data_IF_649405014778
#
_entry.id   IF_649405014778
#
_cell.length_a   1.000
_cell.length_b   1.000
_cell.length_c   1.000
_cell.angle_alpha   90.00
_cell.angle_beta   90.00
_cell.angle_gamma   90.00
#
_symmetry.space_group_name_H-M   'P 1'
#
loop_
_entity.id
_entity.type
_entity.pdbx_description
1 polymer ?
#
# COMPACT_ATOMS: atom_id res chain seq x y z
N UNK A 1 -3.60 -12.96 -4.47
CA UNK A 1 -3.88 -13.20 -5.90
C UNK A 1 -5.49 -14.67 -5.64
N UNK A 2 -6.48 -14.24 -6.10
CA UNK A 2 -7.56 -15.14 -6.09
C UNK A 2 -7.49 -16.68 -6.89
N UNK A 3 -6.30 -17.11 -8.09
CA UNK A 3 -6.47 -18.56 -8.00
C UNK A 3 -7.24 -19.06 -9.46
N UNK A 4 -8.34 -17.89 -8.93
CA UNK A 4 -9.64 -18.83 -10.01
C UNK A 4 -9.10 -18.66 -11.53
N UNK A 5 -9.14 -19.60 -11.83
CA UNK A 5 -8.39 -20.11 -13.44
C UNK A 5 -9.38 -19.11 -14.56
N UNK A 6 -10.93 -19.32 -14.05
CA UNK A 6 -12.05 -18.67 -14.80
C UNK A 6 -11.93 -16.91 -15.30
N UNK A 7 -11.44 -16.37 -13.76
CA UNK A 7 -10.95 -14.86 -14.15
C UNK A 7 -9.11 -14.44 -14.01
N UNK A 8 -9.52 -13.84 -15.08
CA UNK A 8 -8.02 -12.92 -15.22
C UNK A 8 -7.27 -13.95 -15.10
N UNK A 9 -6.99 -15.20 -15.74
CA UNK A 9 -5.78 -16.40 -15.57
C UNK A 9 -5.64 -16.51 -14.06
N UNK A 10 -6.53 -16.31 -12.93
CA UNK A 10 -6.19 -16.96 -11.89
C UNK A 10 -5.68 -15.55 -11.35
N UNK A 11 -5.53 -14.30 -11.83
CA UNK A 11 -4.83 -13.27 -11.22
C UNK A 11 -5.89 -12.35 -11.03
N UNK A 12 -6.90 -12.96 -10.22
CA UNK A 12 -7.91 -11.75 -9.41
C UNK A 12 -7.35 -11.47 -8.08
N UNK A 13 -7.60 -10.36 -7.66
CA UNK A 13 -7.34 -9.76 -6.34
C UNK A 13 -8.54 -9.15 -5.22
N UNK A 14 -9.90 -9.89 -5.83
CA UNK A 14 -10.93 -9.72 -5.08
C UNK A 14 -11.09 -10.07 -3.26
N UNK A 15 -10.19 -10.95 -3.09
CA UNK A 15 -9.97 -11.32 -1.71
C UNK A 15 -9.34 -10.82 -1.15
N UNK A 16 -8.16 -10.22 -1.42
CA UNK A 16 -7.11 -8.87 -1.01
C UNK A 16 -8.37 -7.65 -1.12
N UNK A 17 -9.16 -6.93 -1.50
CA UNK A 17 -10.05 -6.17 -1.94
C UNK A 17 -11.42 -6.32 -0.82
N UNK A 18 -12.04 -7.84 -0.79
CA UNK A 18 -12.79 -7.86 0.95
C UNK A 18 -12.34 -7.90 1.87
N UNK A 19 -10.36 -8.22 1.97
CA UNK A 19 -10.07 -7.54 3.16
C UNK A 19 -9.90 -6.79 3.67
N UNK A 20 -9.45 -5.48 2.46
CA UNK A 20 -9.72 -4.21 2.79
C UNK A 20 -11.03 -4.13 3.28
N UNK A 21 -12.26 -3.84 3.03
CA UNK A 21 -13.85 -3.10 3.17
C UNK A 21 -13.96 -4.08 4.27
N UNK A 22 -13.57 -5.30 4.93
CA UNK A 22 -14.34 -5.81 5.75
C UNK A 22 -12.86 -5.60 7.43
N UNK A 23 -12.21 -6.61 7.48
CA UNK A 23 -11.12 -6.62 8.50
C UNK A 23 -10.10 -5.76 8.84
N UNK A 24 -9.54 -5.00 7.82
CA UNK A 24 -8.48 -3.79 7.35
C UNK A 24 -9.42 -2.73 7.86
N UNK A 25 -11.16 -2.36 7.48
CA UNK A 25 -11.83 -1.26 7.90
C UNK A 25 -12.14 -1.45 9.01
N UNK A 26 -12.67 -2.18 9.44
CA UNK A 26 -12.79 -2.15 11.07
C UNK A 26 -11.81 -2.07 12.17
N UNK A 27 -10.87 -2.45 11.70
CA UNK A 27 -8.86 -2.44 12.69
C UNK A 27 -9.08 -0.89 12.89
N UNK A 28 -8.68 -0.09 11.24
CA UNK A 28 -8.74 1.55 11.45
C UNK A 28 -9.36 2.22 11.49
N UNK A 29 -11.00 1.90 11.61
CA UNK A 29 -11.71 2.38 11.13
C UNK A 29 -11.62 3.75 12.74
N UNK A 30 -11.77 5.03 12.36
CA UNK A 30 -11.59 5.39 13.66
C UNK A 30 -10.53 6.18 14.36
N UNK A 31 -9.42 5.62 13.78
CA UNK A 31 -7.91 5.66 14.59
C UNK A 31 -7.64 7.39 13.02
N UNK A 32 -6.70 7.78 14.00
CA UNK A 32 -6.20 9.14 13.02
C UNK A 32 -5.25 8.08 12.60
N UNK A 33 -5.70 9.25 10.92
CA UNK A 33 -4.85 8.95 9.93
C UNK A 33 -3.15 9.53 9.95
N UNK A 34 -3.02 10.82 10.77
CA UNK A 34 -1.73 11.18 10.99
C UNK A 34 -0.72 10.19 11.67
N UNK A 35 -1.08 9.10 12.53
CA UNK A 35 -0.44 8.21 13.03
C UNK A 35 -0.34 7.10 12.64
N UNK A 36 0.27 7.54 11.39
CA UNK A 36 0.96 6.41 10.02
C UNK A 36 1.55 5.01 10.61
N UNK A 37 2.97 5.70 11.65
CA UNK A 37 3.61 4.45 12.56
C UNK A 37 2.48 3.24 13.32
N UNK A 38 1.38 4.56 13.55
CA UNK A 38 0.60 3.25 14.52
C UNK A 38 -0.28 2.38 13.63
N UNK A 39 -1.16 3.39 12.64
CA UNK A 39 -1.57 2.28 11.57
C UNK A 39 -1.36 1.48 10.87
N UNK A 40 0.03 1.56 10.51
CA UNK A 40 1.38 0.01 9.69
C UNK A 40 1.52 -0.58 11.06
N UNK A 41 0.94 -0.50 11.88
CA UNK A 41 1.74 -1.23 13.28
C UNK A 41 0.44 -1.96 13.41
N UNK A 42 -0.38 -1.75 13.57
CA UNK A 42 -1.97 -2.55 13.67
C UNK A 42 -2.15 -3.19 12.32
N UNK A 43 -1.99 -3.07 11.07
CA UNK A 43 -2.15 -3.72 9.83
C UNK A 43 -1.32 -4.99 9.80
N UNK A 44 -0.37 -4.58 10.74
CA UNK A 44 1.08 -5.66 9.94
C UNK A 44 0.35 -6.46 11.44
N UNK A 45 0.24 -6.08 12.76
CA UNK A 45 -0.27 -7.04 14.07
C UNK A 45 -2.00 -7.63 13.56
N UNK A 46 -2.99 -7.31 12.69
CA UNK A 46 -4.06 -7.73 12.51
C UNK A 46 -3.48 -8.92 11.18
N UNK A 47 -3.05 -8.53 10.71
CA UNK A 47 -1.74 -10.08 9.51
C UNK A 47 -1.64 -11.12 10.14
N UNK A 48 -0.69 -10.69 11.08
CA UNK A 48 -0.04 -11.26 12.57
C UNK A 48 0.75 -12.31 11.77
N UNK A 49 1.49 -12.01 9.89
CA UNK A 49 2.60 -12.87 9.60
C UNK A 49 3.50 -12.40 9.26
N UNK A 50 4.65 -12.72 9.38
CA UNK A 50 5.71 -12.58 8.87
C UNK A 50 6.03 -11.46 7.26
N UNK A 51 4.97 -12.42 6.47
CA UNK A 51 5.62 -12.09 5.35
C UNK A 51 3.94 -11.32 4.81
N UNK A 52 2.98 -11.15 5.44
CA UNK A 52 1.67 -10.17 5.07
C UNK A 52 1.19 -11.14 3.70
N UNK A 53 0.89 -12.79 4.61
CA UNK A 53 0.34 -13.44 3.51
C UNK A 53 -1.11 -13.82 3.81
N UNK A 54 -1.76 -13.63 4.82
CA UNK A 54 -2.77 -13.66 5.24
C UNK A 54 -3.95 -12.58 5.11
N UNK A 55 -3.43 -11.63 5.44
CA UNK A 55 -4.29 -10.19 4.68
C UNK A 55 -4.15 -10.21 2.96
N UNK A 56 -2.98 -9.78 2.76
CA UNK A 56 -2.41 -10.07 1.49
C UNK A 56 -1.03 -8.38 1.29
N UNK A 57 -0.19 -8.78 1.60
CA UNK A 57 0.94 -7.52 0.91
C UNK A 57 0.19 -5.96 0.62
N UNK A 58 -0.73 -6.43 -0.63
CA UNK A 58 -0.63 -5.82 -1.51
C UNK A 58 -2.06 -4.83 -1.08
N UNK A 59 -3.06 -5.99 -0.08
CA UNK A 59 -4.22 -5.11 0.55
C UNK A 59 -3.40 -3.88 1.53
N UNK A 60 -2.55 -4.76 2.34
CA UNK A 60 -1.81 -3.54 3.92
C UNK A 60 -1.65 -2.57 2.88
N UNK A 61 -0.31 -2.91 2.11
CA UNK A 61 0.12 -1.37 1.54
C UNK A 61 -0.81 -0.69 0.79
N UNK A 62 -1.82 -0.96 -0.02
CA UNK A 62 -2.95 0.25 -0.80
C UNK A 62 -3.46 1.02 0.52
N UNK A 63 -4.47 0.51 1.93
CA UNK A 63 -4.67 1.02 3.19
C UNK A 63 -3.38 2.39 3.78
N UNK A 64 -2.24 1.81 3.63
CA UNK A 64 -0.68 2.36 4.58
C UNK A 64 -0.40 3.58 3.38
N UNK A 65 -0.47 3.64 2.39
CA UNK A 65 -0.52 4.82 1.28
C UNK A 65 -2.05 5.22 1.01
N UNK A 66 -2.80 5.08 0.84
CA UNK A 66 -4.25 5.91 1.01
C UNK A 66 -4.17 6.61 2.47
N UNK A 67 -3.72 6.17 3.63
CA UNK A 67 -4.19 7.13 5.30
C UNK A 67 -2.98 7.89 4.63
N UNK A 68 -1.84 7.83 4.33
CA UNK A 68 -0.25 8.90 4.06
C UNK A 68 -1.38 10.08 3.06
N UNK A 69 -2.26 9.91 2.00
CA UNK A 69 -2.19 10.77 0.97
C UNK A 69 -3.67 11.25 1.53
N UNK A 70 -4.54 10.89 2.20
CA UNK A 70 -5.32 11.59 3.33
C UNK A 70 -4.46 12.54 4.21
N UNK A 71 -4.03 11.71 4.98
CA UNK A 71 -3.07 13.07 6.35
C UNK A 71 -2.64 14.45 5.38
N UNK A 72 -1.62 14.06 4.08
CA UNK A 72 -1.01 15.05 3.23
C UNK A 72 -2.21 15.96 2.99
N UNK A 73 -3.32 15.71 2.30
CA UNK A 73 -4.38 16.10 2.00
C UNK A 73 -4.85 17.44 2.75
N UNK A 74 -5.14 16.99 4.64
CA UNK A 74 -5.44 17.00 5.35
C UNK A 74 -4.33 18.22 5.67
N UNK A 75 -3.31 17.90 5.86
CA UNK A 75 -1.93 19.14 6.21
C UNK A 75 -1.95 20.07 5.35
N UNK A 76 -2.86 20.11 4.09
CA UNK A 76 -2.24 20.89 3.14
C UNK A 76 -1.28 21.01 2.33
N UNK A 77 -0.57 20.03 2.35
CA UNK A 77 0.92 19.40 2.16
C UNK A 77 0.97 18.36 0.83
N UNK A 78 1.91 19.06 -0.42
CA UNK A 78 2.26 17.85 -1.06
C UNK A 78 2.47 16.56 -0.41
N UNK A 79 2.37 15.24 -1.20
CA UNK A 79 2.76 13.87 0.00
C UNK A 79 3.65 14.26 -0.26
N UNK A 80 5.24 14.53 -1.26
CA UNK A 80 6.36 14.18 -0.78
C UNK A 80 7.02 15.41 0.41
N UNK A 81 6.28 16.62 0.53
CA UNK A 81 6.39 17.37 1.51
C UNK A 81 6.32 16.52 3.15
N UNK A 82 4.82 15.95 2.87
CA UNK A 82 4.33 14.70 4.10
C UNK A 82 5.08 14.32 4.63
N UNK A 83 5.94 13.45 3.76
CA UNK A 83 6.66 12.09 4.14
C UNK A 83 8.07 12.16 4.21
N UNK A 84 8.50 13.64 3.46
CA UNK A 84 9.85 14.25 3.57
C UNK A 84 10.01 14.90 5.13
N UNK A 85 8.69 15.42 5.33
CA UNK A 85 9.25 16.32 6.68
C UNK A 85 9.87 18.02 6.45
N UNK A 86 10.47 18.55 6.72
CA UNK A 86 11.13 19.93 7.21
C UNK A 86 12.22 19.82 6.22
N UNK A 87 12.83 18.43 6.14
CA UNK A 87 14.60 18.36 5.55
C UNK A 87 14.95 18.84 4.05
N UNK A 88 15.63 19.12 3.52
CA UNK A 88 16.11 19.63 2.12
C UNK A 88 15.62 18.18 1.11
N UNK A 89 14.48 18.77 0.35
CA UNK A 89 14.02 17.97 -1.18
C UNK A 89 15.17 18.12 -2.12
N UNK A 90 15.54 16.56 -2.33
CA UNK A 90 16.13 16.58 -4.14
C UNK A 90 15.70 15.91 -4.91
N UNK A 91 15.50 16.10 -5.99
CA UNK A 91 15.27 15.16 -7.33
C UNK A 91 16.33 14.53 -7.70
N UNK A 92 15.45 12.84 -7.58
CA UNK A 92 16.60 11.70 -7.81
C UNK A 92 16.66 11.82 -9.52
N UNK A 93 18.11 11.91 -9.91
CA UNK A 93 18.66 11.71 -11.55
C UNK A 93 18.06 10.38 -11.77
N UNK A 94 17.13 10.49 -13.24
CA UNK A 94 16.13 9.15 -13.59
C UNK A 94 17.19 8.34 -14.22
N UNK A 95 16.73 6.86 -13.71
CA UNK A 95 17.28 5.49 -14.16
C UNK A 95 16.20 5.61 -15.47
N UNK A 96 17.02 5.73 -16.92
CA UNK A 96 15.82 5.49 -17.75
C UNK A 96 15.85 3.89 -18.07
N UNK A 97 15.31 3.13 -18.21
CA UNK A 97 15.34 1.81 -18.96
C UNK A 97 14.81 1.64 -20.49
N UNK A 98 16.22 1.39 -20.89
CA UNK A 98 16.03 1.60 -22.00
C UNK A 98 16.01 -0.02 -23.19
N UNK A 99 16.29 -0.47 -22.40
CA UNK A 99 16.80 -1.92 -23.08
C UNK A 99 16.26 -2.98 -22.04
N UNK A 100 15.26 -3.64 -22.94
CA UNK A 100 14.61 -5.06 -22.05
C UNK A 100 14.99 -5.96 -22.63
N UNK A 101 15.14 -7.33 -21.81
CA UNK A 101 15.69 -8.30 -22.09
C UNK A 101 14.80 -9.61 -21.33
N UNK A 102 15.07 -10.79 -21.57
CA UNK A 102 14.43 -12.16 -20.42
C UNK A 102 13.14 -12.08 -20.70
N UNK A 103 12.24 -12.31 -19.76
CA UNK A 103 10.53 -12.30 -19.10
C UNK A 103 10.40 -11.10 -19.79
N UNK A 104 10.70 -10.03 -20.15
CA UNK A 104 10.23 -8.76 -20.85
C UNK A 104 10.31 -8.62 -21.68
N UNK A 105 11.51 -9.54 -22.58
CA UNK A 105 11.58 -9.28 -24.35
C UNK A 105 10.83 -10.68 -24.93
N UNK A 106 9.15 -10.67 -25.22
CA UNK A 106 8.60 -11.59 -26.07
C UNK A 106 9.22 -11.42 -28.03
#
# INVERSE_FOLDING_TARGET
RDGDKGRYLGKGVLQAVENVNTEITEAIIGLDAEEQAFIDKTLIELDGTENKDRLGANAILAVSMACARASAEESGLPLYRYLGGSGMMQLPTPMMNIINGGAHAD
#
